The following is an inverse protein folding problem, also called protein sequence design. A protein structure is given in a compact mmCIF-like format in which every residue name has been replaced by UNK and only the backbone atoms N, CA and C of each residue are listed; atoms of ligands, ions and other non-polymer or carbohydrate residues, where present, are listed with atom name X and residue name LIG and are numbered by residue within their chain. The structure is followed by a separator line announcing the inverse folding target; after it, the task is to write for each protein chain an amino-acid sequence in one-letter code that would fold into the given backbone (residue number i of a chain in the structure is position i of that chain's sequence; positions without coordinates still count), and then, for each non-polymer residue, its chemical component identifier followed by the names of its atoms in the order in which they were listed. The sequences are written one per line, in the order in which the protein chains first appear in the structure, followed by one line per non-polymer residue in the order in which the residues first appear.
data_IF_256586567456
#
_entry.id   IF_256586567456
#
_cell.length_a   1.000
_cell.length_b   1.000
_cell.length_c   1.000
_cell.angle_alpha   90.00
_cell.angle_beta   90.00
_cell.angle_gamma   90.00
#
_symmetry.space_group_name_H-M   'P 1'
#
loop_
_entity.id
_entity.type
_entity.pdbx_description
1 polymer ?
#
# COMPACT_ATOMS: atom_id res chain seq x y z
N UNK A 1 39.63 -5.39 -9.16
CA UNK A 1 38.60 -4.81 -10.19
C UNK A 1 37.31 -5.01 -8.77
N UNK A 2 37.19 -5.95 -8.69
CA UNK A 2 35.39 -5.78 -7.57
C UNK A 2 36.39 -4.93 -6.13
N UNK A 3 37.58 -4.99 -5.90
CA UNK A 3 38.01 -3.90 -4.51
C UNK A 3 38.01 -2.41 -5.06
N UNK A 4 38.11 -2.02 -6.38
CA UNK A 4 37.60 -0.86 -6.92
C UNK A 4 36.37 -0.06 -7.12
N UNK A 5 35.56 -1.22 -7.58
CA UNK A 5 34.34 -1.29 -7.39
C UNK A 5 33.84 -0.93 -6.14
N UNK A 6 33.77 -1.67 -5.16
CA UNK A 6 33.38 -1.45 -3.81
C UNK A 6 33.56 -0.35 -3.28
N UNK A 7 35.05 0.35 -3.28
CA UNK A 7 35.73 1.30 -2.35
C UNK A 7 35.46 2.88 -3.48
N UNK A 8 34.91 2.79 -4.33
CA UNK A 8 34.41 4.11 -5.26
C UNK A 8 32.79 4.24 -5.18
N UNK A 9 32.08 3.08 -4.44
CA UNK A 9 31.15 3.35 -4.48
C UNK A 9 30.40 3.22 -2.82
N UNK A 10 31.33 3.23 -2.28
CA UNK A 10 31.08 2.66 -0.73
C UNK A 10 31.30 4.55 -0.16
N UNK A 11 30.53 5.41 -0.29
CA UNK A 11 30.39 7.07 -0.18
C UNK A 11 28.84 6.65 0.17
N UNK A 12 28.35 7.46 1.15
CA UNK A 12 27.12 8.24 1.66
C UNK A 12 26.65 8.49 0.94
N UNK A 13 25.10 8.18 0.60
CA UNK A 13 24.62 8.41 -0.74
C UNK A 13 23.02 9.21 0.02
N UNK A 14 22.85 10.48 -0.52
CA UNK A 14 21.21 10.63 -0.34
C UNK A 14 19.95 10.12 -0.36
N UNK A 15 19.20 9.43 0.44
CA UNK A 15 18.49 8.61 0.31
C UNK A 15 17.17 9.22 -0.69
N UNK A 16 17.03 9.20 -1.92
CA UNK A 16 15.97 9.40 -2.84
C UNK A 16 14.89 8.87 -2.97
N UNK A 17 13.64 8.70 -1.95
CA UNK A 17 12.83 7.71 -1.65
C UNK A 17 11.51 8.08 -2.28
N UNK A 18 11.50 9.55 -2.96
CA UNK A 18 10.14 10.18 -3.22
C UNK A 18 10.48 11.26 -3.95
N UNK A 19 9.78 11.89 -4.92
CA UNK A 19 9.56 13.14 -5.79
C UNK A 19 8.47 14.02 -5.71
N UNK A 20 8.66 15.32 -4.66
CA UNK A 20 9.95 15.30 -4.01
C UNK A 20 10.51 14.22 -2.58
N UNK A 21 12.19 14.82 -2.52
CA UNK A 21 12.30 14.09 -1.68
C UNK A 21 11.68 14.67 0.01
N UNK A 22 11.38 13.74 1.29
CA UNK A 22 10.59 13.81 2.11
C UNK A 22 10.62 15.50 2.92
N UNK A 23 12.57 15.92 2.75
CA UNK A 23 12.72 16.85 3.45
C UNK A 23 11.52 18.37 2.61
N UNK A 24 11.12 18.06 1.66
CA UNK A 24 10.40 19.32 1.00
C UNK A 24 9.18 18.65 1.29
N UNK A 25 8.50 17.86 1.61
CA UNK A 25 7.04 18.42 2.32
C UNK A 25 6.86 19.34 3.24
N UNK A 26 5.63 19.98 2.61
CA UNK A 26 5.04 20.90 3.38
C UNK A 26 3.44 20.53 3.95
N UNK A 27 2.76 21.01 5.37
CA UNK A 27 1.95 20.76 5.58
C UNK A 27 0.80 20.48 4.76
N UNK A 28 -0.15 18.98 4.58
CA UNK A 28 -0.88 19.20 3.07
C UNK A 28 -2.64 19.19 4.43
N UNK A 29 -3.23 20.28 3.55
CA UNK A 29 -4.56 20.63 4.21
C UNK A 29 -5.77 19.50 3.74
N UNK A 30 -6.53 19.54 4.12
CA UNK A 30 -7.66 18.24 3.59
C UNK A 30 -8.46 19.15 2.33
N UNK A 31 -8.28 20.30 2.45
CA UNK A 31 -8.89 21.55 1.25
C UNK A 31 -8.05 21.08 -0.31
N UNK A 32 -6.53 20.94 0.23
CA UNK A 32 -6.03 20.62 -0.83
C UNK A 32 -5.29 19.15 -1.76
N UNK A 33 -5.83 18.40 -0.23
CA UNK A 33 -6.46 17.03 -0.90
C UNK A 33 -7.33 17.00 -1.76
N UNK A 34 -8.62 17.68 -1.18
CA UNK A 34 -9.78 17.61 -2.44
C UNK A 34 -9.86 18.27 -3.35
N UNK A 35 -9.16 19.15 -3.49
CA UNK A 35 -8.88 19.69 -4.80
C UNK A 35 -7.96 19.15 -5.62
N UNK A 36 -6.94 18.42 -5.28
CA UNK A 36 -5.95 17.53 -6.02
C UNK A 36 -6.85 16.21 -6.44
N UNK A 37 -7.55 15.66 -5.43
CA UNK A 37 -8.70 14.75 -6.00
C UNK A 37 -9.39 15.05 -7.53
N UNK A 38 -10.13 16.03 -7.25
CA UNK A 38 -10.76 16.80 -8.61
C UNK A 38 -9.68 16.97 -9.25
N UNK A 39 -8.76 17.69 -9.61
CA UNK A 39 -7.89 17.54 -10.65
C UNK A 39 -7.84 16.33 -11.30
N UNK A 40 -7.39 15.30 -9.97
CA UNK A 40 -6.86 14.13 -10.83
C UNK A 40 -8.10 13.42 -11.89
N UNK A 41 -9.15 13.50 -11.20
CA UNK A 41 -10.79 13.26 -11.73
C UNK A 41 -10.89 13.95 -13.50
N UNK A 42 -10.13 14.80 -13.47
CA UNK A 42 -10.17 15.62 -14.91
C UNK A 42 -9.37 15.09 -15.84
N UNK A 43 -7.88 14.30 -15.38
CA UNK A 43 -7.44 13.46 -16.38
C UNK A 43 -8.23 11.66 -16.36
N UNK A 44 -9.04 11.76 -16.50
CA UNK A 44 -10.17 10.40 -16.78
C UNK A 44 -9.78 9.64 -17.97
N UNK A 45 -8.35 9.61 -18.64
CA UNK A 45 -8.02 8.84 -18.86
C UNK A 45 -7.18 7.72 -18.22
N UNK A 46 -6.95 8.24 -17.26
CA UNK A 46 -5.69 7.55 -15.90
C UNK A 46 -6.35 6.56 -15.30
N UNK A 47 -6.24 5.38 -15.23
CA UNK A 47 -6.54 4.53 -14.28
C UNK A 47 -6.17 4.81 -13.01
N UNK A 48 -6.61 4.22 -11.67
CA UNK A 48 -6.70 4.41 -10.49
C UNK A 48 -5.53 3.51 -10.15
N UNK A 49 -4.69 3.41 -9.30
CA UNK A 49 -3.86 2.68 -8.25
C UNK A 49 -4.00 2.75 -6.81
N UNK A 50 -4.46 2.13 -6.28
CA UNK A 50 -4.29 1.92 -4.77
C UNK A 50 -3.52 1.20 -4.11
N UNK A 51 -2.85 2.45 -3.01
CA UNK A 51 -2.07 1.77 -1.99
C UNK A 51 -2.67 1.52 -0.60
N UNK A 52 -2.26 0.36 0.00
CA UNK A 52 -3.04 0.10 1.19
C UNK A 52 -1.97 0.18 2.42
N UNK A 53 -1.81 -0.07 3.47
CA UNK A 53 -0.94 0.19 4.48
C UNK A 53 -1.47 -0.59 5.48
N UNK A 54 -0.66 -1.64 5.50
CA UNK A 54 -0.57 -2.85 6.87
C UNK A 54 0.49 -3.11 7.55
N UNK A 55 0.20 -1.88 8.69
CA UNK A 55 2.16 -1.57 9.51
C UNK A 55 2.15 -2.76 10.49
N UNK A 56 1.47 -3.83 10.43
CA UNK A 56 1.94 -4.74 11.42
C UNK A 56 2.62 -5.75 11.14
N UNK A 57 4.13 -5.86 11.98
CA UNK A 57 4.88 -6.79 11.80
C UNK A 57 5.40 -8.14 13.12
N UNK A 58 5.14 -9.15 12.88
CA UNK A 58 5.13 -10.28 13.73
C UNK A 58 6.89 -9.97 14.42
N UNK A 59 7.58 -9.43 13.58
CA UNK A 59 9.14 -9.01 14.58
C UNK A 59 9.55 -8.36 13.70
N UNK A 60 10.02 -6.76 14.35
CA UNK A 60 10.75 -5.44 13.94
C UNK A 60 12.11 -5.75 13.46
N UNK A 61 12.32 -5.30 12.63
CA UNK A 61 14.17 -5.24 12.18
C UNK A 61 14.20 -4.44 12.80
N UNK A 62 16.20 -4.23 12.94
CA UNK A 62 16.47 -3.46 13.88
C UNK A 62 16.34 -2.23 13.17
N UNK A 63 17.15 -2.51 11.70
CA UNK A 63 17.17 -1.46 10.53
C UNK A 63 16.32 -0.82 9.62
N UNK A 64 14.61 -1.15 10.54
CA UNK A 64 13.23 -0.62 10.02
C UNK A 64 13.02 0.72 10.22
N UNK A 65 13.26 1.63 9.02
CA UNK A 65 12.48 3.02 8.56
C UNK A 65 11.27 2.97 8.33
N UNK A 66 10.37 1.81 8.20
CA UNK A 66 9.17 1.92 8.02
C UNK A 66 7.99 2.72 8.90
N UNK A 67 6.99 3.16 8.65
CA UNK A 67 5.88 2.77 9.51
C UNK A 67 4.83 1.65 9.95
N UNK A 68 5.72 1.03 11.27
CA UNK A 68 5.25 -0.04 11.16
C UNK A 68 5.24 -0.40 12.96
N UNK A 69 4.63 -1.22 13.47
CA UNK A 69 4.42 -1.56 14.64
C UNK A 69 4.33 -2.76 14.99
N UNK A 70 4.58 -3.50 16.09
CA UNK A 70 4.45 -4.76 16.40
C UNK A 70 3.54 -5.40 16.30
N UNK A 71 3.05 -6.66 15.82
CA UNK A 71 1.87 -7.61 16.14
C UNK A 71 1.06 -7.08 17.04
N UNK A 72 -0.71 -6.72 16.61
CA UNK A 72 -1.26 -6.19 17.49
C UNK A 72 -2.57 -7.58 17.89
N UNK A 73 -3.46 -7.28 18.73
CA UNK A 73 -4.01 -8.96 18.45
C UNK A 73 -5.31 -8.49 17.61
N UNK A 74 -5.70 -9.59 17.56
CA UNK A 74 -6.80 -10.03 16.71
C UNK A 74 -7.78 -8.53 16.51
N UNK A 75 -8.20 -8.45 17.75
CA UNK A 75 -9.52 -7.54 17.61
C UNK A 75 -8.72 -5.71 17.28
N UNK A 76 -7.74 -5.85 17.94
CA UNK A 76 -7.01 -4.43 17.40
C UNK A 76 -6.72 -4.08 15.24
N UNK A 77 -6.31 -5.32 14.94
CA UNK A 77 -6.37 -5.57 13.26
C UNK A 77 -7.49 -5.82 13.08
N UNK A 78 -8.42 -6.32 13.66
CA UNK A 78 -9.83 -6.25 12.74
C UNK A 78 -10.35 -4.86 12.52
N UNK A 79 -10.14 -3.74 13.58
CA UNK A 79 -10.63 -2.77 13.65
C UNK A 79 -10.13 -1.81 13.04
N UNK A 80 -8.92 -1.89 12.70
CA UNK A 80 -7.84 -1.14 11.70
C UNK A 80 -8.44 -1.80 10.25
N UNK A 81 -8.11 -2.87 9.96
CA UNK A 81 -9.47 -3.36 8.34
C UNK A 81 -11.03 -2.67 8.22
N UNK A 82 -11.44 -2.69 9.12
CA UNK A 82 -13.08 -2.11 9.25
C UNK A 82 -12.84 -0.41 9.23
N UNK A 83 -11.64 -0.18 9.85
CA UNK A 83 -11.03 1.34 9.48
C UNK A 83 -10.55 1.52 7.70
N UNK A 84 -10.09 0.69 7.45
CA UNK A 84 -9.31 0.74 5.68
C UNK A 84 -10.49 0.63 5.28
N UNK A 85 -11.74 -0.13 5.24
CA UNK A 85 -13.04 -0.33 4.63
C UNK A 85 -13.82 0.91 4.70
N UNK A 86 -13.66 2.23 5.78
CA UNK A 86 -14.57 2.98 6.11
C UNK A 86 -13.80 4.16 5.05
N UNK A 87 -12.30 4.21 5.16
CA UNK A 87 -11.52 5.07 4.18
C UNK A 87 -11.73 4.89 3.06
N UNK A 88 -11.74 4.08 2.81
CA UNK A 88 -12.26 3.49 1.29
C UNK A 88 -13.84 4.13 0.59
N UNK A 89 -14.90 3.87 1.30
CA UNK A 89 -15.95 4.30 1.53
C UNK A 89 -16.10 5.82 2.02
N UNK A 90 -15.34 6.45 2.17
CA UNK A 90 -14.68 7.84 1.93
C UNK A 90 -14.07 8.58 0.96
N UNK A 91 -13.36 7.76 -0.01
CA UNK A 91 -12.92 8.09 -1.11
C UNK A 91 -13.64 7.73 -2.41
N UNK A 92 -14.46 6.59 -2.07
CA UNK A 92 -15.08 6.62 -3.50
C UNK A 92 -16.08 7.58 -4.04
N UNK A 93 -16.72 8.58 -3.11
CA UNK A 93 -17.83 9.52 -3.63
C UNK A 93 -16.89 10.60 -4.41
N UNK A 94 -15.72 10.78 -3.90
CA UNK A 94 -14.66 11.68 -4.21
C UNK A 94 -14.00 11.58 -5.80
N UNK A 95 -13.86 10.28 -6.32
CA UNK A 95 -13.31 9.77 -7.23
C UNK A 95 -14.02 9.50 -8.19
N UNK A 96 -14.04 9.59 -9.83
CA UNK A 96 -14.78 9.80 -11.18
C UNK A 96 -15.12 7.76 -11.34
N UNK A 97 -16.18 7.34 -10.71
CA UNK A 97 -16.24 5.93 -11.05
C UNK A 97 -16.27 5.39 -12.36
N UNK A 98 -15.84 6.45 -13.54
CA UNK A 98 -15.76 5.66 -14.73
C UNK A 98 -14.06 4.83 -15.10
N UNK A 99 -13.48 5.19 -14.32
CA UNK A 99 -12.12 5.01 -13.91
C UNK A 99 -11.47 3.99 -13.27
N UNK A 100 -10.68 3.17 -14.36
CA UNK A 100 -10.21 1.53 -13.75
C UNK A 100 -9.36 1.48 -12.92
N UNK A 101 -9.62 0.42 -11.99
CA UNK A 101 -8.35 0.08 -11.18
C UNK A 101 -7.39 -0.32 -11.98
N UNK A 102 -6.43 0.02 -12.21
CA UNK A 102 -4.88 -0.56 -12.94
C UNK A 102 -4.11 -1.49 -11.75
N UNK A 103 -4.34 -0.95 -10.67
CA UNK A 103 -2.94 -1.32 -9.41
C UNK A 103 -3.82 -1.48 -8.05
N UNK A 104 -3.34 -2.35 -7.32
CA UNK A 104 -3.58 -2.62 -5.69
C UNK A 104 -2.43 -2.97 -5.21
N UNK A 105 -1.78 -1.87 -4.26
CA UNK A 105 -0.42 -2.63 -3.75
C UNK A 105 -0.63 -2.43 -2.04
N UNK A 106 -0.31 -4.11 -1.38
CA UNK A 106 -0.17 -3.82 -0.05
C UNK A 106 1.43 -3.53 0.31
N UNK A 107 1.46 -2.55 1.26
CA UNK A 107 2.43 -2.40 1.79
C UNK A 107 2.89 -2.20 2.86
N UNK A 108 4.20 -1.97 3.55
CA UNK A 108 4.14 -1.17 5.19
C UNK A 108 4.96 -1.91 6.40
N UNK A 109 4.53 -2.48 7.00
CA UNK A 109 4.85 -3.56 7.89
C UNK A 109 5.24 -4.91 7.11
N UNK A 110 4.34 -5.43 7.19
CA UNK A 110 4.53 -7.01 6.39
C UNK A 110 3.22 -7.50 6.24
N UNK A 111 2.20 -7.20 5.27
CA UNK A 111 0.75 -7.17 4.97
C UNK A 111 0.76 -8.55 5.23
N UNK A 112 1.25 -9.49 4.76
CA UNK A 112 1.09 -11.18 5.42
C UNK A 112 1.12 -11.22 6.68
N UNK A 113 1.29 -10.55 7.58
CA UNK A 113 1.54 -10.85 9.35
C UNK A 113 -0.48 -10.80 9.80
N UNK A 114 -0.97 -10.26 9.07
CA UNK A 114 -2.82 -10.26 9.00
C UNK A 114 -3.31 -11.33 8.39
N UNK A 115 -4.63 -12.25 8.77
CA UNK A 115 -5.50 -12.87 7.85
C UNK A 115 -5.45 -12.66 6.23
N UNK A 116 -4.98 -13.72 5.96
CA UNK A 116 -5.39 -13.68 3.83
C UNK A 116 -6.84 -13.25 3.75
N UNK A 117 -7.92 -13.63 4.25
CA UNK A 117 -9.46 -13.45 4.59
C UNK A 117 -9.44 -11.59 4.21
N UNK A 118 -8.66 -11.03 5.45
CA UNK A 118 -8.75 -9.58 5.28
C UNK A 118 -8.32 -8.69 4.51
N UNK A 119 -7.26 -9.83 3.90
CA UNK A 119 -6.79 -8.58 2.29
C UNK A 119 -7.95 -9.13 1.31
N UNK A 120 -8.40 -10.21 0.94
CA UNK A 120 -9.25 -10.47 0.20
C UNK A 120 -10.65 -10.39 0.32
N UNK A 121 -11.33 -9.64 1.60
CA UNK A 121 -11.77 -8.53 1.49
C UNK A 121 -11.78 -7.01 1.05
N UNK A 122 -10.90 -6.57 1.47
CA UNK A 122 -10.34 -5.24 0.81
C UNK A 122 -10.29 -5.12 -0.64
N UNK A 123 -9.64 -6.45 -1.42
CA UNK A 123 -9.35 -6.77 -2.75
C UNK A 123 -11.01 -6.50 -3.23
N UNK A 124 -11.89 -7.11 -2.55
CA UNK A 124 -13.61 -7.53 -3.21
C UNK A 124 -14.44 -6.30 -3.23
N UNK A 125 -13.91 -5.53 -1.88
CA UNK A 125 -14.45 -4.06 -1.76
C UNK A 125 -14.20 -3.26 -3.24
N UNK A 126 -13.12 -3.12 -3.42
CA UNK A 126 -12.32 -2.22 -4.19
C UNK A 126 -12.74 -2.33 -5.23
N UNK A 127 -12.46 -3.50 -5.80
CA UNK A 127 -12.84 -4.18 -7.25
C UNK A 127 -14.49 -4.50 -7.50
N UNK A 128 -15.31 -4.66 -6.34
CA UNK A 128 -16.53 -4.22 -6.50
C UNK A 128 -17.27 -2.74 -6.86
N UNK A 129 -16.17 -1.80 -6.45
CA UNK A 129 -16.88 -0.58 -6.62
C UNK A 129 -16.00 0.58 -7.10
N UNK A 130 -15.09 0.13 -8.24
CA UNK A 130 -14.85 0.14 -9.94
C UNK A 130 -14.79 -0.56 -10.43
N UNK A 131 -14.67 -0.18 -11.86
CA UNK A 131 -14.40 -1.48 -13.38
C UNK A 131 -12.70 -1.53 -13.14
N UNK A 132 -12.37 -2.52 -13.24
CA UNK A 132 -10.89 -2.66 -13.58
C UNK A 132 -10.51 -2.87 -14.95
N UNK A 133 -9.11 -2.63 -15.02
CA UNK A 133 -8.74 -3.18 -16.70
C UNK A 133 -8.28 -4.83 -16.54
N UNK A 134 -8.43 -4.93 -18.05
CA UNK A 134 -8.25 -6.27 -18.08
C UNK A 134 -7.63 -7.45 -17.46
N UNK A 135 -6.42 -6.81 -16.66
CA UNK A 135 -5.39 -7.18 -15.65
C UNK A 135 -4.90 -6.36 -14.54
N UNK A 136 -5.31 -6.30 -13.81
CA UNK A 136 -5.13 -5.48 -12.74
C UNK A 136 -3.94 -6.01 -12.18
N UNK A 137 -3.06 -5.39 -11.58
CA UNK A 137 -2.10 -5.80 -10.58
C UNK A 137 -2.44 -5.45 -9.47
N UNK A 138 -2.29 -7.03 -8.91
CA UNK A 138 -2.43 -6.73 -7.35
C UNK A 138 -1.06 -7.79 -6.76
N UNK A 139 -0.47 -6.32 -6.26
CA UNK A 139 1.12 -6.96 -5.34
C UNK A 139 1.19 -6.75 -3.98
N UNK A 140 1.70 -7.56 -3.15
CA UNK A 140 1.98 -8.01 -2.18
C UNK A 140 3.51 -7.78 -1.31
N UNK A 141 3.75 -6.64 -0.55
CA UNK A 141 4.46 -7.05 0.22
C UNK A 141 4.99 -7.96 1.37
N UNK A 142 5.31 -9.36 1.67
CA UNK A 142 5.44 -10.15 2.01
C UNK A 142 6.43 -10.92 2.68
N UNK A 143 6.75 -11.45 3.76
CA UNK A 143 7.66 -12.59 4.51
C UNK A 143 7.33 -13.65 4.53
N UNK A 144 8.62 -14.01 3.69
CA UNK A 144 7.99 -15.74 3.11
C UNK A 144 7.74 -16.96 4.09
N UNK A 145 7.47 -16.65 5.63
CA UNK A 145 7.78 -17.34 6.27
C UNK A 145 6.74 -17.38 7.22
N UNK A 146 5.97 -16.56 6.75
CA UNK A 146 4.67 -15.88 7.61
C UNK A 146 3.25 -17.07 7.04
N UNK A 147 3.19 -17.20 5.54
CA UNK A 147 2.58 -18.03 4.87
C UNK A 147 1.90 -19.50 4.80
N UNK A 148 1.81 -20.23 5.22
CA UNK A 148 1.26 -21.70 5.17
C UNK A 148 1.38 -21.67 3.36
N UNK A 149 0.92 -22.85 2.53
CA UNK A 149 0.97 -23.13 1.45
C UNK A 149 -0.58 -22.93 1.10
N UNK A 150 -1.24 -22.57 2.56
CA UNK A 150 -2.99 -23.05 2.24
C UNK A 150 -2.73 -21.43 1.93
N UNK A 151 -2.41 -20.55 2.79
CA UNK A 151 -2.68 -19.05 2.34
C UNK A 151 -1.87 -18.67 0.95
N UNK A 152 -0.95 -18.95 0.56
CA UNK A 152 -0.23 -18.55 -1.00
C UNK A 152 -1.49 -19.28 -1.66
N UNK A 153 -1.76 -20.30 -1.33
CA UNK A 153 -2.70 -20.51 -2.74
C UNK A 153 -4.54 -19.53 -2.52
N UNK A 154 -4.59 -19.34 -1.33
CA UNK A 154 -5.63 -18.72 -1.58
C UNK A 154 -5.45 -17.28 -1.78
N UNK A 155 -4.33 -16.35 -1.50
CA UNK A 155 -3.68 -15.31 -2.23
C UNK A 155 -3.41 -15.49 -4.12
N UNK A 156 -3.48 -16.48 -4.39
CA UNK A 156 -3.90 -16.56 -6.05
C UNK A 156 -4.68 -17.00 -6.70
N UNK A 157 -5.89 -17.30 -5.58
CA UNK A 157 -6.99 -17.01 -6.50
C UNK A 157 -7.49 -16.03 -6.59
#
# INVERSE_FOLDING_TARGET
MYTEIINKYNVPVPRYTSYPPANYFEPFTNARYLEAVQQSNQASERALSFYLHIPFCRHLCHYCGCNSYPMARPEIIESYVEALHQEIDLILPLLDKDRPIAQIHYGGGSPTAIPVTLIKELNAHLLSSFPAIDRPEIAIECHPGYLSEKDWLQLTE
#
